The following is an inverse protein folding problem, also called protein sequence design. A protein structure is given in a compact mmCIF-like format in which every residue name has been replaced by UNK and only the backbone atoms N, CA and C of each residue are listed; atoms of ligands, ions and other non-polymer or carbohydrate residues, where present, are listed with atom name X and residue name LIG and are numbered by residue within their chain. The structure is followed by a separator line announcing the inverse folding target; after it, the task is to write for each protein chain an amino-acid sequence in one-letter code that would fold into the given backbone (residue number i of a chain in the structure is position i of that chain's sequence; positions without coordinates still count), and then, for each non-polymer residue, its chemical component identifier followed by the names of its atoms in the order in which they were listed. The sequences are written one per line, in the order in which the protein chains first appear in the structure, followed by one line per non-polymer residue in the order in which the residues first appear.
data_IF_775878168270
#
_entry.id   IF_775878168270
#
_cell.length_a   1.000
_cell.length_b   1.000
_cell.length_c   1.000
_cell.angle_alpha   90.00
_cell.angle_beta   90.00
_cell.angle_gamma   90.00
#
_symmetry.space_group_name_H-M   'P 1'
#
loop_
_entity.id
_entity.type
_entity.pdbx_description
1 polymer ?
#
# COMPACT_ATOMS: atom_id res chain seq x y z
N UNK A 1 -3.17 -16.56 -12.18
CA UNK A 1 -2.74 -15.15 -12.24
C UNK A 1 -1.52 -14.69 -11.74
N UNK A 2 -0.65 -13.90 -12.62
CA UNK A 2 0.42 -13.54 -12.32
C UNK A 2 0.11 -12.67 -12.68
N UNK A 3 -0.42 -11.46 -11.19
CA UNK A 3 -0.61 -9.59 -11.17
C UNK A 3 0.58 -9.51 -11.86
N UNK A 4 1.47 -8.93 -12.95
CA UNK A 4 2.58 -8.14 -12.88
C UNK A 4 2.55 -7.22 -11.91
N UNK A 5 3.13 -6.87 -11.22
CA UNK A 5 3.76 -5.34 -10.53
C UNK A 5 4.94 -5.18 -10.77
N UNK A 6 5.40 -4.01 -10.77
CA UNK A 6 6.85 -3.34 -10.92
C UNK A 6 7.29 -3.39 -9.34
N UNK A 7 8.64 -4.63 -9.76
CA UNK A 7 8.54 -5.11 -8.41
C UNK A 7 9.88 -3.89 -7.82
N UNK A 8 10.42 -3.47 -8.66
CA UNK A 8 11.12 -2.41 -8.12
C UNK A 8 10.54 -0.73 -7.91
N UNK A 9 9.65 -0.62 -8.44
CA UNK A 9 8.45 0.82 -7.87
C UNK A 9 8.28 0.13 -6.08
N UNK A 10 7.86 -1.28 -6.36
CA UNK A 10 7.36 -1.68 -4.75
C UNK A 10 8.52 -1.59 -3.79
N UNK A 11 9.60 -1.91 -4.52
CA UNK A 11 10.86 -2.05 -3.14
C UNK A 11 10.92 -0.56 -2.38
N UNK A 12 11.11 0.41 -3.66
CA UNK A 12 11.18 1.86 -3.20
C UNK A 12 9.63 2.59 -2.66
N UNK A 13 8.55 1.92 -2.72
CA UNK A 13 7.38 2.69 -2.01
C UNK A 13 7.59 1.77 -0.44
N UNK A 14 8.30 0.84 -0.65
CA UNK A 14 7.98 0.46 0.89
C UNK A 14 9.01 0.65 1.55
N UNK A 15 10.23 0.95 0.82
CA UNK A 15 11.56 1.62 1.56
C UNK A 15 11.30 3.41 2.31
N UNK A 16 10.06 4.01 1.30
CA UNK A 16 10.02 5.09 1.48
C UNK A 16 8.98 5.24 2.74
N UNK A 17 7.67 4.35 2.78
CA UNK A 17 7.01 4.39 3.90
C UNK A 17 7.73 3.96 5.11
N UNK A 18 8.56 2.81 5.43
CA UNK A 18 9.38 3.07 6.48
C UNK A 18 10.40 3.82 6.79
N UNK A 19 10.40 4.85 5.80
CA UNK A 19 11.06 6.07 6.56
C UNK A 19 10.30 7.32 6.75
N UNK A 20 9.37 7.00 6.27
CA UNK A 20 7.96 8.50 6.13
C UNK A 20 8.02 7.60 8.34
N UNK A 21 7.30 6.72 8.22
CA UNK A 21 7.30 6.23 9.37
C UNK A 21 8.41 6.08 10.51
N UNK A 22 9.46 6.47 10.39
CA UNK A 22 10.95 5.78 11.44
C UNK A 22 10.58 4.64 11.61
N UNK A 23 10.32 3.76 10.79
CA UNK A 23 10.61 2.31 11.33
C UNK A 23 11.60 1.22 10.78
N UNK A 24 12.38 0.48 11.11
CA UNK A 24 12.60 -0.39 10.75
C UNK A 24 12.51 -1.71 10.07
N UNK A 25 13.68 -1.51 8.76
CA UNK A 25 12.92 -2.98 8.71
C UNK A 25 13.11 -4.03 9.13
N UNK A 26 13.89 -4.20 10.07
CA UNK A 26 13.97 -5.72 11.36
C UNK A 26 12.50 -5.31 11.94
N UNK A 27 11.90 -4.42 12.69
CA UNK A 27 11.07 -4.42 13.46
C UNK A 27 9.59 -4.21 12.52
N UNK A 28 9.44 -3.57 11.32
CA UNK A 28 8.63 -3.81 10.32
C UNK A 28 8.22 -5.32 10.07
N UNK A 29 9.55 -5.90 10.31
CA UNK A 29 9.70 -7.85 9.20
C UNK A 29 8.56 -8.26 10.89
N UNK A 30 9.55 -7.83 12.23
CA UNK A 30 8.88 -8.88 13.57
C UNK A 30 7.36 -8.71 13.59
N UNK A 31 6.89 -7.15 13.50
CA UNK A 31 5.71 -7.11 13.64
C UNK A 31 4.60 -7.36 12.24
N UNK A 32 5.17 -7.98 11.44
CA UNK A 32 4.84 -8.50 10.39
C UNK A 32 4.69 -9.78 10.42
N UNK A 33 5.02 -10.91 11.71
CA UNK A 33 5.36 -12.27 12.13
C UNK A 33 6.11 -12.37 11.34
N UNK A 34 7.30 -12.06 10.71
CA UNK A 34 8.34 -12.26 9.66
C UNK A 34 9.65 -12.78 10.29
N UNK A 35 10.60 -13.51 9.80
CA UNK A 35 12.00 -13.57 10.00
C UNK A 35 12.80 -11.65 10.40
N UNK A 36 13.46 -11.80 11.18
CA UNK A 36 13.91 -9.86 11.50
C UNK A 36 14.52 -9.57 9.92
N UNK A 37 15.11 -10.44 8.95
CA UNK A 37 15.73 -10.09 7.92
C UNK A 37 14.88 -9.95 6.53
N UNK A 38 13.64 -10.59 6.81
CA UNK A 38 12.77 -10.68 5.62
C UNK A 38 12.49 -9.44 4.62
N UNK A 39 12.91 -7.95 5.37
CA UNK A 39 12.67 -6.52 4.40
C UNK A 39 13.68 -5.96 3.87
N UNK A 40 14.87 -7.05 4.75
CA UNK A 40 16.09 -6.61 4.28
C UNK A 40 16.26 -7.74 2.95
N UNK A 41 15.86 -8.56 2.83
CA UNK A 41 16.23 -9.47 1.77
C UNK A 41 15.61 -9.48 0.52
N UNK A 42 13.94 -8.45 0.83
CA UNK A 42 13.00 -8.22 -0.65
C UNK A 42 13.92 -6.88 -1.01
N UNK A 43 13.71 -5.60 -0.30
CA UNK A 43 14.22 -4.58 -0.34
C UNK A 43 15.62 -4.47 -1.16
N UNK A 44 16.50 -5.09 -0.15
CA UNK A 44 18.31 -5.12 -0.69
C UNK A 44 18.38 -6.02 -1.25
N UNK A 45 18.40 -7.09 -0.72
CA UNK A 45 18.23 -8.78 -1.77
C UNK A 45 17.61 -8.89 -2.61
N UNK A 46 16.81 -8.12 -3.01
CA UNK A 46 15.97 -8.15 -4.46
C UNK A 46 14.74 -9.93 -4.54
N UNK A 47 14.86 -10.01 -3.39
CA UNK A 47 13.96 -11.72 -2.98
C UNK A 47 12.42 -10.93 -3.50
N UNK A 48 11.77 -11.84 -4.02
CA UNK A 48 10.28 -11.63 -4.17
C UNK A 48 9.55 -12.36 -3.17
N UNK A 49 8.49 -11.37 -2.62
CA UNK A 49 7.71 -11.60 -1.52
C UNK A 49 6.11 -12.38 -2.05
N UNK A 50 5.42 -13.04 -1.62
CA UNK A 50 4.38 -13.47 -1.96
C UNK A 50 3.60 -12.12 -1.33
N UNK A 51 2.12 -12.03 -2.52
CA UNK A 51 1.86 -10.88 -1.88
C UNK A 51 1.07 -11.47 -0.52
N UNK A 52 0.98 -12.36 -0.23
CA UNK A 52 0.45 -12.55 1.65
C UNK A 52 1.14 -12.37 2.42
N UNK A 53 2.55 -12.66 1.91
CA UNK A 53 3.25 -12.23 3.27
C UNK A 53 3.83 -10.48 3.40
N UNK A 54 3.84 -9.87 2.02
CA UNK A 54 3.58 -8.49 1.81
C UNK A 54 2.12 -7.91 1.87
N UNK A 55 1.35 -8.59 2.27
CA UNK A 55 0.22 -7.89 3.04
C UNK A 55 -0.11 -8.20 4.25
N UNK A 56 0.65 -9.13 5.11
CA UNK A 56 0.71 -9.29 6.39
C UNK A 56 1.51 -7.97 6.89
N UNK A 57 2.72 -7.91 6.24
CA UNK A 57 3.86 -6.68 6.89
C UNK A 57 3.16 -5.13 6.50
N UNK A 58 2.25 -5.32 5.41
CA UNK A 58 1.37 -3.76 5.54
C UNK A 58 0.14 -3.88 6.65
N UNK A 59 -0.19 -5.02 6.42
CA UNK A 59 -1.34 -4.68 7.54
C UNK A 59 -0.84 -4.47 8.90
N UNK A 60 0.25 -4.84 9.12
CA UNK A 60 0.83 -5.25 10.49
C UNK A 60 2.08 -3.55 11.23
N UNK A 61 1.95 -2.49 10.06
CA UNK A 61 2.51 -1.43 9.77
C UNK A 61 1.98 -0.47 9.46
N UNK A 62 0.18 -0.66 9.08
CA UNK A 62 -0.52 0.26 8.83
C UNK A 62 -0.30 0.94 7.60
N UNK A 63 0.50 0.39 7.13
CA UNK A 63 0.51 0.39 5.10
C UNK A 63 -0.10 0.29 3.83
N UNK A 64 -0.72 1.08 3.66
CA UNK A 64 -1.73 -0.08 2.08
C UNK A 64 -1.16 -0.75 1.18
N UNK A 65 -1.53 -1.59 1.23
CA UNK A 65 -1.27 -2.76 0.08
C UNK A 65 -1.31 -2.32 -1.32
N UNK A 66 -1.93 -1.68 -1.77
CA UNK A 66 -2.95 -0.97 -2.81
C UNK A 66 -1.46 -0.10 -3.67
N UNK A 67 -1.01 0.56 -2.41
CA UNK A 67 0.00 1.47 -2.75
C UNK A 67 1.31 1.29 -2.41
N UNK A 68 1.44 -0.03 -1.71
CA UNK A 68 2.53 -0.66 -2.34
C UNK A 68 3.25 -1.18 -3.39
N UNK A 69 1.83 -1.89 -4.03
CA UNK A 69 1.96 -2.91 -5.07
C UNK A 69 1.80 -1.94 -6.30
N UNK A 70 0.90 -0.95 -6.49
CA UNK A 70 0.41 -0.53 -7.73
C UNK A 70 0.57 1.44 -7.57
N UNK A 71 0.91 2.23 -6.27
CA UNK A 71 1.16 3.74 -6.01
C UNK A 71 0.05 4.52 -6.33
N UNK A 72 -1.33 3.42 -5.74
CA UNK A 72 -2.31 4.05 -5.73
C UNK A 72 -2.30 4.81 -4.14
N UNK A 73 -2.37 5.88 -3.79
CA UNK A 73 -2.24 6.85 -2.37
C UNK A 73 -3.69 6.55 -2.09
N UNK A 74 -4.37 6.21 -1.03
CA UNK A 74 -5.84 6.07 -1.02
C UNK A 74 -5.55 6.33 0.08
N UNK A 75 -5.79 7.89 0.67
CA UNK A 75 -5.80 8.30 1.99
C UNK A 75 -7.07 7.57 2.71
N UNK A 76 -6.86 7.59 4.07
CA UNK A 76 -8.45 7.25 4.64
C UNK A 76 -9.37 7.84 4.65
N UNK A 77 -9.62 9.12 3.80
CA UNK A 77 -10.21 10.53 3.99
C UNK A 77 -10.95 9.86 2.37
N UNK A 78 -10.36 9.57 1.10
CA UNK A 78 -10.31 9.38 0.45
C UNK A 78 -11.16 7.58 0.07
N UNK A 79 -10.31 6.88 0.85
CA UNK A 79 -11.08 5.14 1.10
C UNK A 79 -12.84 5.79 1.88
N UNK A 80 -12.97 6.60 2.55
CA UNK A 80 -14.30 6.86 3.12
C UNK A 80 -15.43 7.49 1.95
N UNK A 81 -14.53 8.51 1.10
CA UNK A 81 -15.10 8.79 -0.15
C UNK A 81 -15.40 7.99 -0.89
N UNK A 82 -14.88 6.91 -1.20
CA UNK A 82 -15.16 5.60 -2.00
C UNK A 82 -16.17 5.05 -1.92
N UNK A 83 -16.23 4.70 -0.58
CA UNK A 83 -17.05 3.59 0.21
C UNK A 83 -18.74 4.65 0.08
N UNK A 84 -18.62 6.16 0.37
CA UNK A 84 -20.11 6.09 0.21
C UNK A 84 -20.19 6.77 -1.03
N UNK A 85 -19.35 6.82 -2.06
CA UNK A 85 -19.76 7.16 -3.31
C UNK A 85 -20.01 5.43 -4.15
N UNK A 86 -19.65 4.98 -3.48
CA UNK A 86 -20.23 3.64 -4.22
C UNK A 86 -21.81 2.95 -3.76
N UNK A 87 -21.99 3.57 -2.36
CA UNK A 87 -23.16 3.43 -1.59
C UNK A 87 -24.47 4.20 -2.35
N UNK A 88 -24.05 5.52 -2.94
CA UNK A 88 -25.07 6.99 -3.30
C UNK A 88 -24.57 7.17 -4.70
N UNK A 89 -24.64 6.50 -6.00
CA UNK A 89 -24.58 6.74 -7.11
C UNK A 89 -25.02 8.29 -7.95
N UNK A 90 -26.13 8.64 -7.49
CA UNK A 90 -26.75 10.10 -7.62
C UNK A 90 -25.79 10.90 -6.85
N UNK A 91 -25.77 10.75 -6.04
CA UNK A 91 -24.57 11.80 -5.15
C UNK A 91 -23.11 11.57 -5.75
N UNK A 92 -22.54 10.25 -6.07
CA UNK A 92 -21.43 10.38 -6.74
C UNK A 92 -21.28 11.50 -8.32
N UNK A 93 -22.46 11.09 -8.56
CA UNK A 93 -22.49 12.10 -9.83
C UNK A 93 -22.62 13.71 -9.82
N UNK A 94 -23.00 14.09 -8.74
CA UNK A 94 -23.52 15.03 -8.04
C UNK A 94 -22.12 15.78 -7.89
N UNK A 95 -21.20 14.68 -7.15
CA UNK A 95 -19.73 15.44 -6.29
C UNK A 95 -18.86 15.71 -8.10
N UNK A 96 -19.00 14.10 -8.90
CA UNK A 96 -18.37 14.63 -10.13
C UNK A 96 -18.50 16.02 -10.97
N UNK A 97 -19.50 16.25 -11.03
CA UNK A 97 -20.37 17.58 -11.82
C UNK A 97 -19.84 19.12 -10.89
N UNK A 98 -19.22 18.62 -9.75
CA UNK A 98 -18.70 19.96 -8.86
C UNK A 98 -17.08 19.99 -9.05
N UNK A 99 -16.48 19.31 -8.87
CA UNK A 99 -14.94 18.36 -9.58
C UNK A 99 -14.79 18.92 -10.79
N UNK A 100 -15.38 18.21 -12.08
CA UNK A 100 -14.66 18.50 -13.43
C UNK A 100 -14.70 19.73 -13.89
N UNK A 101 -14.84 20.76 -13.04
CA UNK A 101 -15.49 21.89 -13.51
C UNK A 101 -13.97 22.75 -14.46
N UNK A 102 -14.22 22.43 -15.42
CA UNK A 102 -13.16 23.15 -16.35
C UNK A 102 -12.71 24.61 -16.54
#
# INVERSE_FOLDING_TARGET
MTATYDTIAMRERLQALLEEHGVSMRVASIKGESTPGYLHSVIKGGAEPTVQKLAQICSANGFSLAYVLFGFEVSPETERLMALMEKEPQARDGILSLLDKK
#
